data_IF_225226803332
#
_entry.id   IF_225226803332
#
_cell.length_a   1.000
_cell.length_b   1.000
_cell.length_c   1.000
_cell.angle_alpha   90.00
_cell.angle_beta   90.00
_cell.angle_gamma   90.00
#
_symmetry.space_group_name_H-M   'P 1'
#
loop_
_entity.id
_entity.type
_entity.pdbx_description
1 polymer ?
#
# COMPACT_ATOMS: atom_id res chain seq x y z
N UNK A 1 19.85 -59.28 34.79
CA UNK A 1 19.92 -59.24 36.21
C UNK A 1 20.76 -57.60 36.93
N UNK A 2 19.76 -56.87 37.39
CA UNK A 2 18.57 -57.65 38.52
C UNK A 2 17.13 -57.40 38.39
N UNK A 3 16.13 -58.07 38.36
CA UNK A 3 15.53 -58.59 39.51
C UNK A 3 14.68 -57.67 40.21
N UNK A 4 13.92 -57.02 40.28
CA UNK A 4 12.20 -57.68 40.80
C UNK A 4 12.68 -57.31 42.62
N UNK A 5 11.46 -57.79 43.45
CA UNK A 5 9.81 -56.39 43.01
C UNK A 5 9.36 -56.00 44.09
N UNK A 6 8.29 -56.50 44.74
CA UNK A 6 7.38 -55.29 45.01
C UNK A 6 6.40 -55.10 46.33
N UNK A 7 5.61 -53.84 46.55
CA UNK A 7 4.17 -54.23 47.40
C UNK A 7 3.21 -52.53 46.57
N UNK A 8 2.00 -53.05 47.18
CA UNK A 8 0.85 -52.32 47.52
C UNK A 8 0.04 -52.43 48.15
N UNK A 9 -0.75 -51.68 49.32
CA UNK A 9 -1.76 -51.49 50.16
C UNK A 9 -2.12 -50.41 50.18
N UNK A 10 -3.40 -49.47 50.72
CA UNK A 10 -4.83 -49.79 49.75
C UNK A 10 -5.47 -48.28 49.80
N UNK A 11 -6.83 -48.48 51.02
CA UNK A 11 -7.39 -47.06 50.96
C UNK A 11 -8.40 -47.22 52.85
N UNK A 12 -8.76 -46.30 52.62
CA UNK A 12 -10.24 -45.77 53.72
C UNK A 12 -9.47 -45.00 55.34
N UNK A 13 -9.95 -45.18 56.14
CA UNK A 13 -11.59 -44.13 55.99
C UNK A 13 -11.65 -43.03 57.12
N UNK A 14 -12.98 -42.03 57.06
CA UNK A 14 -13.93 -42.06 58.12
C UNK A 14 -13.59 -40.92 59.01
N UNK A 15 -14.21 -40.15 59.46
CA UNK A 15 -14.53 -40.26 61.22
C UNK A 15 -13.91 -38.36 61.63
N UNK A 16 -15.28 -37.58 60.56
CA UNK A 16 -16.63 -37.13 61.92
C UNK A 16 -15.90 -36.55 63.15
N UNK A 17 -16.63 -35.36 63.13
CA UNK A 17 -16.36 -34.25 64.67
C UNK A 17 -16.98 -32.68 64.04
N UNK A 18 -18.46 -32.90 64.93
CA UNK A 18 -19.71 -31.92 64.51
C UNK A 18 -18.95 -30.68 66.15
N UNK A 19 -19.20 -29.38 65.93
CA UNK A 19 -19.61 -28.78 67.17
C UNK A 19 -20.22 -27.26 66.66
N UNK A 20 -21.28 -26.60 67.28
CA UNK A 20 -22.55 -25.54 66.94
C UNK A 20 -22.41 -24.80 67.59
N UNK A 21 -22.40 -23.51 66.95
CA UNK A 21 -22.62 -21.76 67.65
C UNK A 21 -22.39 -21.28 66.91
N UNK A 22 -22.68 -19.87 66.97
CA UNK A 22 -24.09 -19.14 67.52
C UNK A 22 -24.77 -18.42 66.35
N UNK A 23 -25.77 -17.74 66.81
CA UNK A 23 -26.67 -16.35 65.98
C UNK A 23 -25.63 -14.80 66.41
N UNK A 24 -25.83 -13.86 65.92
CA UNK A 24 -26.94 -13.30 64.85
C UNK A 24 -26.30 -12.22 64.06
N UNK A 25 -27.54 -11.15 63.32
CA UNK A 25 -28.93 -11.18 62.83
C UNK A 25 -29.04 -11.50 61.82
N UNK A 26 -30.42 -11.22 61.23
CA UNK A 26 -31.03 -11.26 60.02
C UNK A 26 -31.49 -9.88 59.59
N UNK A 27 -31.22 -9.12 58.44
CA UNK A 27 -31.89 -8.44 58.05
C UNK A 27 -32.03 -8.67 56.38
N UNK A 28 -33.11 -8.70 55.49
CA UNK A 28 -33.29 -9.32 53.96
C UNK A 28 -32.98 -8.18 53.38
N UNK A 29 -33.90 -7.90 51.86
CA UNK A 29 -33.99 -7.28 51.20
C UNK A 29 -33.11 -6.58 50.31
N UNK A 30 -32.99 -6.93 49.24
CA UNK A 30 -31.79 -6.14 48.63
C UNK A 30 -31.30 -6.69 46.57
N UNK A 31 -32.37 -7.69 46.43
CA UNK A 31 -31.61 -8.42 45.22
C UNK A 31 -31.52 -7.85 43.86
N UNK A 32 -30.55 -7.79 43.34
CA UNK A 32 -29.79 -7.45 42.34
C UNK A 32 -27.78 -7.10 42.56
N UNK A 33 -27.57 -7.89 43.45
CA UNK A 33 -26.09 -7.46 43.47
C UNK A 33 -25.02 -8.90 42.73
N UNK A 34 -25.65 -9.74 42.05
CA UNK A 34 -24.91 -11.00 41.04
C UNK A 34 -24.76 -10.73 39.89
N UNK A 35 -23.25 -9.81 39.44
CA UNK A 35 -22.51 -10.14 38.55
C UNK A 35 -21.05 -9.38 38.64
N UNK A 36 -21.50 -8.14 39.13
CA UNK A 36 -20.72 -7.19 39.31
C UNK A 36 -19.61 -6.81 40.00
N UNK A 37 -19.67 -7.79 40.99
CA UNK A 37 -18.12 -7.57 42.49
C UNK A 37 -17.01 -8.66 41.70
N UNK A 38 -17.09 -9.15 41.05
CA UNK A 38 -16.38 -10.33 41.05
C UNK A 38 -15.06 -9.58 39.74
N UNK A 39 -14.50 -8.41 39.69
CA UNK A 39 -14.11 -7.56 38.27
C UNK A 39 -13.70 -6.32 39.08
N UNK A 40 -13.57 -5.97 40.65
CA UNK A 40 -13.49 -4.83 41.63
C UNK A 40 -12.16 -5.02 41.90
N UNK A 41 -11.77 -5.94 42.74
CA UNK A 41 -10.74 -6.09 43.80
C UNK A 41 -9.39 -6.34 43.71
N UNK A 42 -9.21 -7.69 43.02
CA UNK A 42 -7.87 -8.30 42.71
C UNK A 42 -6.45 -8.45 41.46
N UNK A 43 -6.70 -6.14 41.41
CA UNK A 43 -5.82 -6.33 40.92
C UNK A 43 -5.20 -4.51 41.32
N UNK A 44 -3.76 -5.05 42.01
CA UNK A 44 -2.89 -3.83 42.63
C UNK A 44 -2.46 -3.23 41.42
N UNK A 45 -3.11 -2.59 40.45
CA UNK A 45 -2.85 -1.62 39.20
C UNK A 45 -4.38 -0.25 39.12
N UNK A 46 -3.69 0.58 37.98
CA UNK A 46 -5.10 1.74 38.15
C UNK A 46 -6.62 1.07 38.34
N UNK A 47 -7.28 0.86 38.86
CA UNK A 47 -8.96 0.54 38.96
C UNK A 47 -9.58 1.32 37.57
N UNK A 48 -9.58 1.02 36.47
CA UNK A 48 -10.27 1.71 35.46
C UNK A 48 -11.26 1.59 35.08
N UNK A 49 -12.60 1.99 35.92
CA UNK A 49 -13.74 2.09 35.77
C UNK A 49 -14.45 1.82 34.56
N UNK A 50 -15.70 1.11 34.01
CA UNK A 50 -16.35 1.31 32.67
C UNK A 50 -16.51 2.26 31.67
N UNK A 51 -16.74 3.61 32.58
CA UNK A 51 -17.22 4.57 32.11
C UNK A 51 -16.16 5.02 31.45
N UNK A 52 -15.10 5.37 31.93
CA UNK A 52 -13.50 5.67 31.69
C UNK A 52 -13.47 5.11 30.11
N UNK A 53 -13.63 3.70 30.61
CA UNK A 53 -13.31 2.94 29.35
C UNK A 53 -13.81 3.22 27.63
N UNK A 54 -15.36 3.55 27.86
CA UNK A 54 -16.22 4.18 26.96
C UNK A 54 -16.26 5.00 26.07
N UNK A 55 -15.42 6.60 27.21
CA UNK A 55 -15.45 7.83 27.11
C UNK A 55 -13.46 7.73 26.18
N UNK A 56 -12.80 6.48 26.55
CA UNK A 56 -11.27 7.04 25.64
C UNK A 56 -11.61 6.29 24.13
N UNK A 57 -12.75 5.32 24.66
CA UNK A 57 -13.07 4.60 23.23
C UNK A 57 -13.46 5.42 22.44
N UNK A 58 -14.70 6.18 22.82
CA UNK A 58 -15.63 7.16 21.73
C UNK A 58 -14.11 8.21 21.34
N UNK A 59 -13.31 8.55 22.18
CA UNK A 59 -12.42 9.81 21.57
C UNK A 59 -11.48 8.96 21.06
N UNK A 60 -10.81 7.60 20.93
CA UNK A 60 -10.31 6.79 20.29
C UNK A 60 -10.63 7.13 18.58
N UNK A 61 -12.16 6.28 18.54
CA UNK A 61 -12.57 6.24 17.46
C UNK A 61 -13.27 8.02 16.77
N UNK A 62 -13.39 8.91 17.25
CA UNK A 62 -13.00 10.28 16.94
C UNK A 62 -11.86 10.92 16.05
N UNK A 63 -11.03 10.61 17.14
CA UNK A 63 -9.40 10.93 16.91
C UNK A 63 -9.00 10.02 15.18
N UNK A 64 -9.16 8.32 15.08
CA UNK A 64 -9.34 7.91 14.57
C UNK A 64 -10.02 8.59 13.11
N UNK A 65 -11.30 8.43 12.66
CA UNK A 65 -12.07 9.48 11.81
C UNK A 65 -11.46 10.76 11.50
N UNK A 66 -10.93 11.33 12.57
CA UNK A 66 -10.24 12.75 12.36
C UNK A 66 -9.53 12.70 11.53
N UNK A 67 -7.89 11.84 11.88
CA UNK A 67 -7.08 11.19 11.31
C UNK A 67 -7.02 10.39 9.79
N UNK A 68 -8.48 9.77 9.75
CA UNK A 68 -8.75 9.78 8.06
C UNK A 68 -8.89 10.69 7.27
N UNK A 69 -9.55 11.63 7.88
CA UNK A 69 -9.94 12.71 7.27
C UNK A 69 -8.87 13.58 6.89
N UNK A 70 -8.11 13.83 8.08
CA UNK A 70 -7.12 14.46 7.66
C UNK A 70 -5.21 13.47 7.47
N UNK A 71 -5.81 12.81 6.97
CA UNK A 71 -4.93 11.83 6.32
C UNK A 71 -3.99 12.36 4.88
N UNK A 72 -3.36 13.22 4.93
CA UNK A 72 -2.23 13.63 4.01
C UNK A 72 -3.21 13.49 2.30
N UNK A 73 -4.44 14.34 2.43
CA UNK A 73 -5.22 14.78 0.99
C UNK A 73 -3.92 15.55 0.63
N UNK A 74 -2.98 14.98 -0.85
CA UNK A 74 -1.83 15.40 -1.23
C UNK A 74 -2.58 16.39 -2.91
N UNK A 75 -4.11 16.14 -2.74
CA UNK A 75 -4.77 17.04 -3.28
C UNK A 75 -5.90 18.27 -2.70
N UNK A 76 -5.49 19.45 -3.35
CA UNK A 76 -6.44 20.49 -2.15
C UNK A 76 -7.98 20.49 -2.96
N UNK A 77 -8.93 19.85 -2.40
CA UNK A 77 -10.04 19.09 -2.31
C UNK A 77 -11.08 20.62 -2.10
N UNK A 78 -10.73 21.60 -1.69
CA UNK A 78 -11.00 23.48 -1.63
C UNK A 78 -11.20 23.65 -3.57
N UNK A 79 -10.39 23.33 -4.11
CA UNK A 79 -10.06 24.09 -5.67
C UNK A 79 -11.15 23.44 -6.47
N UNK A 80 -11.69 23.87 -7.97
CA UNK A 80 -12.72 23.05 -8.59
C UNK A 80 -11.36 22.22 -9.34
N UNK A 81 -11.45 21.05 -9.71
CA UNK A 81 -10.61 20.32 -10.62
C UNK A 81 -11.31 19.77 -11.59
N UNK A 82 -12.55 20.09 -11.99
CA UNK A 82 -13.07 20.31 -13.58
C UNK A 82 -12.61 20.17 -14.57
N UNK A 83 -12.53 19.79 -15.74
CA UNK A 83 -11.45 19.19 -16.80
C UNK A 83 -11.71 20.86 -17.86
N UNK A 84 -13.00 21.48 -17.62
CA UNK A 84 -13.60 22.41 -17.85
C UNK A 84 -12.53 24.12 -17.17
N UNK A 85 -12.88 23.83 -15.44
CA UNK A 85 -11.99 24.78 -14.67
C UNK A 85 -10.54 24.70 -15.19
N UNK A 86 -9.73 23.60 -15.05
CA UNK A 86 -8.63 23.27 -15.36
C UNK A 86 -7.97 23.87 -16.82
N UNK A 87 -9.16 24.15 -18.10
CA UNK A 87 -8.83 24.64 -19.00
C UNK A 87 -7.85 23.93 -19.82
N UNK A 88 -7.77 22.51 -19.38
CA UNK A 88 -6.94 21.44 -20.27
C UNK A 88 -7.52 21.66 -21.92
N UNK A 89 -8.19 21.57 -22.53
CA UNK A 89 -9.11 21.82 -23.69
C UNK A 89 -9.89 22.80 -24.22
N UNK A 90 -9.95 23.23 -25.00
CA UNK A 90 -10.72 24.49 -25.72
C UNK A 90 -12.56 24.25 -24.94
N UNK A 91 -13.17 25.73 -24.59
CA UNK A 91 -14.25 25.21 -23.92
C UNK A 91 -15.49 24.52 -24.77
N UNK A 92 -15.48 24.04 -25.48
CA UNK A 92 -16.37 23.88 -26.68
C UNK A 92 -16.07 22.06 -26.88
N UNK A 93 -14.62 21.74 -26.28
CA UNK A 93 -14.91 20.07 -26.14
C UNK A 93 -15.50 19.34 -25.21
N UNK A 94 -15.65 18.55 -25.93
CA UNK A 94 -17.07 17.44 -25.06
C UNK A 94 -15.98 17.25 -23.84
N UNK A 95 -14.63 16.72 -23.74
CA UNK A 95 -14.06 15.93 -22.78
C UNK A 95 -14.11 17.23 -21.13
N UNK A 96 -14.40 18.81 -21.50
CA UNK A 96 -14.57 19.36 -20.28
C UNK A 96 -15.39 18.79 -19.39
N UNK A 97 -16.81 17.69 -20.13
CA UNK A 97 -17.40 17.54 -19.09
C UNK A 97 -17.08 15.96 -18.13
N UNK A 98 -15.85 15.15 -18.44
CA UNK A 98 -15.11 14.15 -17.81
C UNK A 98 -14.63 14.50 -16.37
N UNK A 99 -15.48 13.76 -15.34
CA UNK A 99 -14.86 13.81 -14.65
C UNK A 99 -13.31 12.83 -14.04
N UNK A 100 -12.48 13.90 -13.44
CA UNK A 100 -10.83 13.36 -13.29
C UNK A 100 -10.88 12.25 -12.05
N UNK A 101 -10.32 10.95 -12.56
CA UNK A 101 -10.04 9.98 -11.68
C UNK A 101 -8.55 10.01 -11.17
N UNK A 102 -8.79 10.42 -9.66
CA UNK A 102 -7.14 10.83 -9.42
C UNK A 102 -6.60 9.66 -8.92
N UNK A 103 -5.47 9.45 -9.49
CA UNK A 103 -4.74 8.60 -9.73
C UNK A 103 -2.94 8.88 -9.02
N UNK A 104 -2.33 8.24 -7.79
CA UNK A 104 -1.06 8.45 -7.56
C UNK A 104 -0.05 7.81 -8.61
N UNK A 105 0.73 8.03 -8.38
CA UNK A 105 1.79 7.44 -9.24
C UNK A 105 3.03 7.61 -8.82
N UNK A 106 4.16 7.14 -9.68
CA UNK A 106 5.26 7.80 -9.56
C UNK A 106 6.09 8.67 -10.19
N UNK A 107 7.30 9.70 -9.93
CA UNK A 107 7.51 10.69 -11.16
C UNK A 107 8.17 10.04 -11.99
N UNK A 108 8.98 8.90 -12.15
CA UNK A 108 9.29 7.90 -13.41
C UNK A 108 8.51 7.46 -14.51
N UNK A 109 8.20 7.86 -15.31
CA UNK A 109 6.84 7.23 -16.67
C UNK A 109 8.06 7.11 -17.41
N UNK A 110 7.45 5.83 -18.25
CA UNK A 110 7.94 5.59 -19.76
C UNK A 110 6.93 5.73 -20.56
N UNK A 111 7.19 6.98 -21.70
CA UNK A 111 5.89 7.58 -22.48
C UNK A 111 6.35 7.16 -24.53
N UNK A 112 4.84 6.94 -24.73
CA UNK A 112 5.14 6.43 -26.15
C UNK A 112 5.21 8.21 -26.73
N UNK A 113 6.07 8.14 -28.02
CA UNK A 113 6.16 9.58 -28.39
C UNK A 113 4.30 9.74 -28.47
N UNK A 114 3.25 9.34 -29.20
CA UNK A 114 2.07 9.53 -29.53
C UNK A 114 1.15 10.31 -27.67
N UNK A 115 1.65 9.93 -26.94
CA UNK A 115 1.64 10.66 -25.40
C UNK A 115 2.01 11.47 -25.34
N UNK A 116 3.41 11.92 -25.56
CA UNK A 116 4.21 12.96 -25.61
C UNK A 116 3.88 14.23 -25.80
N UNK A 117 3.33 13.87 -27.72
CA UNK A 117 2.68 14.81 -28.08
C UNK A 117 1.29 15.36 -28.12
N UNK A 118 0.47 14.40 -27.06
CA UNK A 118 -0.92 14.73 -26.69
C UNK A 118 -0.64 15.59 -25.65
N UNK A 119 0.36 15.31 -24.73
CA UNK A 119 0.31 16.12 -23.65
C UNK A 119 0.78 17.39 -23.92
N UNK A 120 1.98 17.53 -25.02
CA UNK A 120 2.32 18.97 -25.29
C UNK A 120 1.47 19.97 -26.32
N UNK A 121 0.91 19.17 -26.99
CA UNK A 121 0.10 19.65 -28.58
C UNK A 121 -1.28 20.06 -27.87
N UNK A 122 -2.01 18.88 -27.41
CA UNK A 122 -3.22 19.49 -26.98
C UNK A 122 -3.64 19.54 -25.50
N UNK A 123 -2.75 19.55 -24.37
CA UNK A 123 -3.04 19.60 -22.98
C UNK A 123 -2.85 20.85 -22.53
N UNK A 124 -3.29 21.76 -22.52
CA UNK A 124 -2.84 22.90 -21.46
C UNK A 124 -2.58 22.85 -19.76
N UNK A 125 -1.48 22.43 -19.70
CA UNK A 125 -0.66 21.63 -18.23
C UNK A 125 -0.88 23.20 -17.51
N UNK A 126 -0.94 24.04 -17.94
CA UNK A 126 -0.44 25.10 -16.98
C UNK A 126 -1.48 25.04 -15.51
N UNK A 127 -2.42 25.56 -15.07
CA UNK A 127 -3.71 25.39 -14.37
C UNK A 127 -3.56 24.10 -13.28
N UNK A 128 -3.69 23.28 -14.45
CA UNK A 128 -3.49 21.94 -13.60
C UNK A 128 -2.58 21.71 -12.53
N UNK A 129 -0.90 22.30 -12.76
CA UNK A 129 0.30 22.27 -12.39
C UNK A 129 0.46 22.91 -11.27
N UNK A 130 -0.37 24.37 -11.46
CA UNK A 130 -0.21 25.30 -10.92
C UNK A 130 -1.21 24.80 -9.38
N UNK A 131 -2.49 24.05 -9.62
CA UNK A 131 -2.92 23.81 -8.20
C UNK A 131 -2.50 22.26 -7.95
N UNK A 132 -1.48 21.53 -8.31
CA UNK A 132 -1.27 20.39 -7.59
C UNK A 132 0.06 21.18 -6.61
N UNK A 133 0.51 21.87 -7.52
CA UNK A 133 1.36 22.99 -6.77
C UNK A 133 1.03 23.67 -5.28
N UNK A 134 0.30 24.00 -5.22
CA UNK A 134 -0.08 24.52 -4.07
C UNK A 134 -0.30 23.90 -2.67
N UNK A 135 -0.05 22.68 -2.74
CA UNK A 135 0.28 21.76 -1.70
C UNK A 135 1.85 21.25 -1.72
N UNK A 136 2.59 21.06 -0.80
CA UNK A 136 4.30 21.16 -0.56
C UNK A 136 4.26 19.36 -1.10
N UNK A 137 3.85 18.91 -0.99
CA UNK A 137 4.26 17.41 -1.09
C UNK A 137 3.71 16.59 -2.14
N UNK A 138 5.04 15.87 -2.98
CA UNK A 138 3.79 14.91 -3.85
C UNK A 138 3.25 15.19 -5.37
N UNK A 139 2.54 16.67 -5.77
CA UNK A 139 1.87 16.76 -7.05
C UNK A 139 2.22 16.40 -7.61
N UNK A 140 3.60 16.43 -8.02
CA UNK A 140 4.26 15.32 -9.20
C UNK A 140 4.49 13.98 -9.49
N UNK A 141 3.96 13.63 -8.28
CA UNK A 141 3.42 12.35 -8.26
C UNK A 141 2.18 11.71 -8.92
N UNK A 142 1.23 12.89 -9.30
CA UNK A 142 -0.27 13.04 -9.40
C UNK A 142 -1.18 13.43 -10.32
N UNK A 143 -0.14 14.41 -11.30
CA UNK A 143 -0.75 14.89 -12.51
C UNK A 143 -0.85 13.75 -13.61
N UNK A 144 0.83 13.39 -13.87
CA UNK A 144 0.50 11.90 -15.04
C UNK A 144 -0.44 11.01 -14.70
N UNK A 145 -0.29 10.32 -13.31
CA UNK A 145 -1.13 9.51 -13.01
C UNK A 145 -2.77 9.67 -13.03
N UNK A 146 -3.45 11.09 -12.92
CA UNK A 146 -4.17 11.28 -12.83
C UNK A 146 -4.89 11.63 -14.88
N UNK A 147 -4.27 11.95 -15.45
CA UNK A 147 -4.18 12.01 -16.92
C UNK A 147 -4.49 10.40 -17.31
N UNK A 148 -3.28 9.52 -17.58
CA UNK A 148 -3.42 8.24 -17.13
C UNK A 148 -4.49 7.25 -17.22
N UNK A 149 -5.41 7.84 -15.63
CA UNK A 149 -6.28 6.61 -14.67
C UNK A 149 -7.46 7.70 -15.50
N UNK A 150 -7.72 8.40 -16.58
CA UNK A 150 -9.03 9.36 -16.99
C UNK A 150 -9.04 9.06 -17.92
N UNK A 151 -9.06 7.50 -19.01
CA UNK A 151 -9.11 7.31 -20.35
C UNK A 151 -9.59 8.06 -21.44
N UNK A 152 -10.92 8.79 -20.81
CA UNK A 152 -12.15 9.81 -21.53
C UNK A 152 -11.44 11.22 -21.47
N UNK A 153 -10.60 11.25 -21.01
CA UNK A 153 -9.57 12.53 -21.97
C UNK A 153 -8.88 12.19 -23.23
N UNK A 154 -8.64 10.84 -23.47
CA UNK A 154 -8.43 10.60 -24.67
C UNK A 154 -7.16 10.35 -24.93
N UNK A 155 -6.10 10.21 -23.35
CA UNK A 155 -4.42 10.10 -23.66
C UNK A 155 -4.07 8.87 -24.08
N UNK A 156 -3.44 9.07 -25.02
CA UNK A 156 -2.70 7.84 -26.07
C UNK A 156 -2.41 6.37 -24.86
N UNK A 157 -2.94 5.48 -24.92
CA UNK A 157 -2.23 4.53 -23.52
C UNK A 157 -2.70 4.44 -22.52
N UNK A 158 -4.02 5.42 -21.85
CA UNK A 158 -3.90 5.87 -20.52
C UNK A 158 -4.65 4.14 -20.46
N UNK A 159 -5.07 4.24 -19.32
CA UNK A 159 -5.61 2.76 -18.42
C UNK A 159 -6.56 2.90 -17.66
N UNK A 160 -8.07 2.32 -17.52
CA UNK A 160 -8.91 2.64 -16.19
C UNK A 160 -8.55 1.62 -15.12
N UNK A 161 -9.00 1.56 -14.09
CA UNK A 161 -8.38 0.41 -13.26
C UNK A 161 -9.44 -0.06 -13.19
N UNK A 162 -8.62 -1.83 -13.20
CA UNK A 162 -9.49 -2.98 -13.58
C UNK A 162 -10.50 -3.49 -12.45
N UNK A 163 -10.36 -2.81 -11.58
CA UNK A 163 -11.43 -3.28 -10.20
C UNK A 163 -10.87 -2.44 -8.72
N UNK A 164 -12.47 -1.97 -8.63
CA UNK A 164 -12.16 -0.83 -7.43
C UNK A 164 -11.24 -1.14 -6.40
N UNK A 165 -10.05 -0.47 -6.10
CA UNK A 165 -9.50 -0.52 -4.88
C UNK A 165 -7.74 -1.34 -5.17
N UNK A 166 -8.21 -1.59 -6.78
CA UNK A 166 -7.28 -2.68 -6.68
C UNK A 166 -5.94 -2.08 -7.79
N UNK A 167 -4.94 -1.19 -6.83
CA UNK A 167 -3.47 -0.51 -7.19
C UNK A 167 -2.69 -1.73 -8.69
N UNK A 168 -2.55 -0.88 -9.66
CA UNK A 168 -2.32 -1.55 -10.89
C UNK A 168 -0.76 -2.11 -10.90
N UNK A 169 -0.66 -1.74 -9.80
CA UNK A 169 1.09 -2.40 -9.44
C UNK A 169 2.54 -1.44 -9.67
N UNK A 170 3.62 -1.88 -9.94
CA UNK A 170 4.24 -0.99 -9.95
C UNK A 170 5.08 -0.83 -11.89
N UNK A 171 5.38 0.30 -12.11
CA UNK A 171 5.70 0.31 -13.47
C UNK A 171 6.91 -0.12 -14.08
N UNK A 172 6.96 -0.23 -15.48
CA UNK A 172 8.00 -1.09 -16.06
C UNK A 172 9.72 -0.05 -15.85
N UNK A 173 9.27 1.32 -15.49
CA UNK A 173 10.18 1.94 -15.78
C UNK A 173 11.47 2.26 -14.34
N UNK A 174 10.86 2.13 -13.04
CA UNK A 174 11.77 1.92 -11.59
C UNK A 174 11.21 0.99 -10.82
N UNK A 175 12.44 0.50 -10.75
CA UNK A 175 12.13 -0.51 -9.02
C UNK A 175 12.61 0.46 -8.17
N UNK A 176 12.10 0.39 -6.97
CA UNK A 176 12.68 1.09 -6.06
C UNK A 176 12.35 0.16 -4.31
N UNK A 177 12.97 -0.04 -3.04
CA UNK A 177 12.68 -0.61 -2.39
C UNK A 177 12.59 0.56 -1.17
N UNK A 178 11.11 0.52 -1.35
CA UNK A 178 10.58 1.49 0.13
C UNK A 178 10.53 0.42 1.41
N UNK A 179 11.33 1.26 2.57
CA UNK A 179 10.72 0.09 3.83
C UNK A 179 10.40 1.27 5.02
N UNK A 180 8.91 0.77 4.80
CA UNK A 180 7.50 1.40 5.94
C UNK A 180 7.92 1.68 7.56
N UNK A 181 8.34 2.70 8.29
CA UNK A 181 8.72 2.62 9.39
C UNK A 181 7.77 1.57 10.33
N UNK A 182 7.13 0.73 9.95
CA UNK A 182 6.57 -0.50 10.98
C UNK A 182 6.79 -2.08 10.79
N UNK A 183 7.30 -2.00 9.34
CA UNK A 183 8.31 -3.87 9.03
C UNK A 183 9.57 -3.48 9.21
N UNK A 184 10.11 -4.86 9.25
CA UNK A 184 11.48 -5.37 10.07
C UNK A 184 12.21 -4.73 8.32
N UNK A 185 13.43 -4.36 8.48
CA UNK A 185 14.02 -3.83 7.48
C UNK A 185 14.21 -4.52 6.25
N UNK A 186 13.45 -4.47 4.69
CA UNK A 186 13.53 -5.14 3.62
C UNK A 186 14.90 -4.75 2.95
N UNK A 187 15.49 -3.81 3.28
CA UNK A 187 17.08 -2.96 2.27
C UNK A 187 17.98 -4.08 2.76
N UNK A 188 18.45 -4.92 2.19
CA UNK A 188 19.45 -5.86 1.98
C UNK A 188 20.88 -5.33 2.39
N UNK A 189 21.28 -3.80 1.54
CA UNK A 189 22.27 -2.91 1.77
C UNK A 189 22.52 -2.61 3.52
N UNK A 190 21.20 -2.91 4.63
CA UNK A 190 21.18 -1.77 5.39
C UNK A 190 21.02 -0.26 5.16
N UNK A 191 21.04 0.16 4.68
CA UNK A 191 21.39 1.77 4.21
C UNK A 191 20.34 2.46 3.53
N UNK A 192 19.89 3.10 4.14
CA UNK A 192 18.37 3.87 3.65
C UNK A 192 18.54 5.46 3.62
N UNK A 193 18.26 6.45 2.74
CA UNK A 193 18.37 7.78 2.37
C UNK A 193 17.07 8.14 2.22
N UNK A 194 16.13 8.52 2.88
CA UNK A 194 14.88 9.51 2.83
C UNK A 194 13.71 8.19 2.38
N UNK A 195 13.80 6.76 3.17
CA UNK A 195 13.00 5.86 3.11
C UNK A 195 12.89 5.23 2.39
N UNK A 196 13.86 5.17 1.16
CA UNK A 196 14.07 4.34 0.13
C UNK A 196 15.91 3.79 0.29
N UNK A 197 15.76 2.55 0.14
CA UNK A 197 16.89 2.01 0.32
C UNK A 197 17.87 2.04 -0.86
N UNK A 198 18.96 2.04 -0.32
CA UNK A 198 20.51 2.56 -1.45
C UNK A 198 21.19 1.08 -1.76
N UNK A 199 20.87 0.61 -3.04
CA UNK A 199 21.06 -0.94 -3.47
C UNK A 199 22.87 -0.95 -3.60
N UNK A 200 23.36 -1.92 -2.74
CA UNK A 200 24.91 -1.95 -3.16
C UNK A 200 24.96 -3.82 -3.70
N UNK A 201 26.03 -4.19 -3.87
CA UNK A 201 26.63 -5.36 -4.13
C UNK A 201 25.34 -6.96 -4.18
N UNK A 202 24.65 -6.91 -2.49
CA UNK A 202 23.83 -7.54 -2.23
C UNK A 202 22.23 -7.63 -3.27
N UNK A 203 22.36 -6.93 -3.50
CA UNK A 203 21.14 -6.59 -4.60
C UNK A 203 21.29 -7.07 -5.84
N UNK A 204 22.55 -7.44 -6.28
CA UNK A 204 23.31 -7.91 -7.88
C UNK A 204 22.15 -8.73 -8.25
N UNK A 205 21.63 -10.15 -7.24
CA UNK A 205 20.69 -11.01 -8.16
C UNK A 205 19.33 -10.36 -8.36
N UNK A 206 18.48 -9.76 -7.89
CA UNK A 206 17.46 -9.09 -7.92
C UNK A 206 17.28 -7.94 -8.77
N UNK A 207 18.98 -7.17 -9.05
CA UNK A 207 18.95 -6.48 -10.10
C UNK A 207 19.07 -7.65 -11.41
N UNK A 208 19.68 -8.59 -11.48
CA UNK A 208 19.57 -9.28 -12.73
C UNK A 208 18.04 -9.95 -13.34
N UNK A 209 18.06 -10.32 -12.04
CA UNK A 209 16.35 -10.78 -12.41
C UNK A 209 15.02 -10.04 -12.59
N UNK A 210 15.35 -8.57 -12.42
CA UNK A 210 14.37 -7.67 -12.42
C UNK A 210 13.83 -7.00 -14.03
N UNK A 211 12.58 -7.00 -14.07
CA UNK A 211 11.84 -6.75 -15.18
C UNK A 211 11.96 -5.30 -15.35
N UNK A 212 12.15 -4.37 -14.20
CA UNK A 212 12.19 -2.96 -14.54
C UNK A 212 13.50 -2.19 -15.29
N UNK A 213 13.32 -1.20 -15.98
CA UNK A 213 14.00 -0.95 -16.66
C UNK A 213 15.63 -0.25 -16.13
N UNK A 214 14.89 0.86 -15.03
CA UNK A 214 15.91 1.24 -14.11
C UNK A 214 15.34 0.43 -12.70
N UNK A 215 16.98 0.65 -11.75
CA UNK A 215 16.58 0.94 -10.62
C UNK A 215 16.99 2.47 -9.43
N UNK A 216 16.05 2.24 -8.30
CA UNK A 216 16.29 3.37 -7.59
C UNK A 216 16.53 2.85 -6.16
N UNK A 217 17.27 3.24 -4.91
CA UNK A 217 18.43 4.34 -5.34
C UNK A 217 19.89 3.27 -5.28
N UNK A 218 20.45 4.04 -6.57
CA UNK A 218 22.31 3.79 -6.51
C UNK A 218 22.96 5.39 -5.56
N UNK A 219 23.84 5.11 -4.85
CA UNK A 219 25.21 6.07 -4.77
C UNK A 219 26.22 5.53 -4.55
N UNK A 220 27.10 6.31 -5.63
CA UNK A 220 28.53 5.86 -5.99
C UNK A 220 29.46 6.08 -4.80
N UNK A 221 29.00 7.29 -3.96
CA UNK A 221 30.01 6.95 -2.56
C UNK A 221 29.60 6.10 -1.16
N UNK A 222 28.26 5.59 -1.86
CA UNK A 222 27.65 3.95 -0.91
C UNK A 222 28.60 2.94 -1.43
N UNK A 223 28.45 2.26 -2.73
CA UNK A 223 28.65 1.34 -3.43
C UNK A 223 28.77 1.71 -4.91
N UNK A 224 30.17 1.96 -5.39
CA UNK A 224 29.95 1.88 -7.24
C UNK A 224 30.50 0.45 -8.00
N UNK A 225 30.62 -0.57 -7.19
CA UNK A 225 30.55 -1.81 -7.46
C UNK A 225 29.27 -2.32 -8.16
N UNK A 226 28.23 -2.17 -7.51
CA UNK A 226 26.63 -2.53 -7.62
C UNK A 226 26.46 -1.66 -8.96
N UNK A 227 27.15 -0.68 -9.74
CA UNK A 227 26.56 0.26 -11.11
C UNK A 227 27.98 -0.71 -12.14
N UNK A 228 29.34 -0.92 -11.52
CA UNK A 228 30.23 -1.79 -11.95
C UNK A 228 29.75 -2.53 -12.98
N UNK A 229 28.93 -3.99 -11.98
CA UNK A 229 29.22 -5.24 -12.12
C UNK A 229 27.60 -4.82 -12.77
N UNK A 230 26.74 -4.44 -12.71
CA UNK A 230 25.59 -4.16 -13.36
C UNK A 230 25.67 -4.03 -15.21
N UNK A 231 26.47 -2.29 -15.18
CA UNK A 231 27.23 -2.31 -16.55
C UNK A 231 27.65 -3.66 -17.37
N UNK A 232 28.66 -3.94 -16.73
CA UNK A 232 29.26 -4.99 -16.98
C UNK A 232 28.44 -6.50 -17.56
N UNK A 233 27.52 -6.77 -16.73
CA UNK A 233 26.07 -7.48 -16.92
C UNK A 233 25.07 -7.12 -17.99
N UNK A 234 25.00 -6.22 -18.22
CA UNK A 234 24.31 -5.88 -19.59
C UNK A 234 25.26 -5.44 -20.28
N UNK A 235 26.46 -5.73 -20.47
CA UNK A 235 27.59 -5.53 -21.99
C UNK A 235 27.43 -6.97 -22.71
N UNK A 236 27.51 -8.10 -21.05
CA UNK A 236 27.53 -9.09 -21.28
C UNK A 236 26.32 -9.65 -21.83
N UNK A 237 25.36 -9.55 -21.61
CA UNK A 237 24.02 -9.56 -22.03
C UNK A 237 23.74 -9.36 -23.37
N UNK A 238 24.29 -8.39 -23.54
CA UNK A 238 23.46 -7.80 -25.27
C UNK A 238 24.80 -8.41 -26.19
N UNK A 239 25.65 -8.75 -25.90
CA UNK A 239 26.63 -9.67 -26.88
C UNK A 239 26.99 -11.18 -26.67
N UNK A 240 26.17 -11.18 -26.02
CA UNK A 240 26.51 -12.94 -25.78
C UNK A 240 25.25 -14.02 -25.43
N UNK A 241 24.05 -13.46 -24.77
CA UNK A 241 22.85 -14.15 -24.85
C UNK A 241 21.50 -13.36 -25.16
N UNK A 242 20.93 -13.77 -26.66
CA UNK A 242 20.39 -13.41 -27.57
C UNK A 242 18.93 -14.03 -27.35
N UNK A 243 18.86 -14.55 -26.74
CA UNK A 243 16.96 -15.64 -26.67
C UNK A 243 16.29 -15.94 -25.66
N UNK A 244 16.79 -16.77 -24.72
CA UNK A 244 16.52 -17.86 -23.31
C UNK A 244 15.71 -16.54 -22.50
N UNK A 245 16.59 -15.59 -22.46
CA UNK A 245 16.50 -14.09 -21.68
C UNK A 245 15.29 -13.45 -21.53
N UNK A 246 14.59 -13.17 -23.07
CA UNK A 246 14.07 -13.03 -23.99
C UNK A 246 12.28 -13.07 -23.15
N UNK A 247 11.69 -14.64 -23.10
CA UNK A 247 11.41 -15.24 -23.32
C UNK A 247 10.55 -15.36 -21.82
N UNK A 248 11.50 -15.47 -20.47
CA UNK A 248 11.18 -15.50 -19.25
C UNK A 248 10.78 -13.98 -19.38
N UNK A 249 11.54 -13.03 -19.58
CA UNK A 249 10.96 -11.61 -19.40
C UNK A 249 9.99 -11.12 -20.02
N UNK A 250 9.27 -11.65 -21.22
CA UNK A 250 7.99 -11.67 -21.81
C UNK A 250 6.76 -12.27 -21.17
N UNK A 251 7.08 -13.53 -20.29
CA UNK A 251 5.99 -13.95 -19.85
C UNK A 251 5.80 -13.49 -18.27
N UNK A 252 6.93 -12.79 -17.78
CA UNK A 252 6.95 -11.97 -16.42
C UNK A 252 6.02 -10.47 -16.88
N UNK A 253 6.12 -10.15 -17.82
CA UNK A 253 5.55 -8.58 -18.89
C UNK A 253 4.48 -8.86 -18.53
N UNK A 254 3.92 -9.96 -19.80
CA UNK A 254 2.29 -10.01 -19.93
C UNK A 254 1.51 -10.48 -18.38
N UNK A 255 2.38 -10.87 -17.65
CA UNK A 255 1.35 -11.25 -16.19
C UNK A 255 1.47 -9.42 -14.95
N UNK A 256 2.19 -8.78 -15.83
CA UNK A 256 2.00 -7.33 -15.13
C UNK A 256 0.41 -6.61 -15.10
N UNK A 257 0.11 -6.23 -13.63
CA UNK A 257 -1.50 -6.13 -13.98
C UNK A 257 -2.21 -5.08 -14.85
N UNK A 258 -1.02 -3.92 -14.74
CA UNK A 258 -1.20 -2.90 -16.07
C UNK A 258 -1.36 -3.19 -17.50
N UNK A 259 -0.92 -4.37 -17.96
CA UNK A 259 -0.42 -4.94 -18.86
C UNK A 259 -2.10 -5.43 -19.26
N UNK A 260 -2.38 -6.62 -18.24
CA UNK A 260 -3.64 -7.24 -18.86
C UNK A 260 -4.82 -6.25 -18.21
N UNK A 261 -5.18 -5.09 -17.30
CA UNK A 261 -5.94 -4.29 -17.84
C UNK A 261 -5.74 -3.42 -19.14
N UNK A 262 -4.69 -3.51 -19.91
CA UNK A 262 -4.96 -2.58 -20.89
C UNK A 262 -5.02 -3.84 -21.95
N UNK A 263 -4.78 -4.57 -22.00
CA UNK A 263 -5.35 -5.82 -23.18
C UNK A 263 -6.86 -5.94 -22.82
N UNK A 264 -7.42 -6.14 -21.67
CA UNK A 264 -8.86 -6.09 -21.23
C UNK A 264 -9.66 -4.88 -22.04
N UNK A 265 -9.18 -4.22 -21.52
CA UNK A 265 -9.56 -2.78 -22.37
C UNK A 265 -9.92 -2.20 -23.60
N UNK A 266 -8.74 -3.24 -24.60
CA UNK A 266 -8.94 -3.20 -25.73
C UNK A 266 -9.70 -4.27 -26.02
N UNK A 267 -10.03 -5.53 -25.16
CA UNK A 267 -11.17 -6.17 -25.94
C UNK A 267 -12.83 -5.98 -25.92
N UNK A 268 -12.72 -5.07 -24.42
CA UNK A 268 -14.15 -4.42 -24.13
C UNK A 268 -14.21 -3.30 -25.83
N UNK A 269 -13.32 -2.59 -25.83
CA UNK A 269 -13.48 -1.47 -26.93
C UNK A 269 -13.78 -1.79 -27.96
N UNK A 270 -12.82 -2.97 -28.70
CA UNK A 270 -13.24 -4.25 -30.20
C UNK A 270 -14.81 -4.68 -29.77
N UNK A 271 -15.15 -5.13 -28.42
CA UNK A 271 -16.60 -5.61 -28.66
C UNK A 271 -17.70 -4.63 -29.09
N UNK A 272 -17.39 -3.46 -28.40
CA UNK A 272 -18.10 -2.18 -28.59
C UNK A 272 -17.90 -1.61 -29.87
N UNK A 273 -17.34 -2.22 -31.01
CA UNK A 273 -17.29 -1.38 -32.00
C UNK A 273 -16.34 0.28 -32.24
N UNK A 274 -15.82 0.10 -31.12
CA UNK A 274 -15.06 1.82 -31.02
C UNK A 274 -13.05 1.05 -31.50
N UNK A 275 -13.27 1.46 -32.97
CA UNK A 275 -11.90 1.34 -33.34
C UNK A 275 -11.00 2.38 -33.18
N UNK A 276 -9.51 1.54 -32.68
CA UNK A 276 -8.55 2.62 -32.47
C UNK A 276 -7.68 3.25 -33.35
N UNK A 277 -7.76 4.60 -33.85
CA UNK A 277 -7.19 5.59 -34.35
C UNK A 277 -5.91 5.02 -33.45
N UNK A 278 -5.12 4.54 -34.31
CA UNK A 278 -3.51 4.23 -34.14
C UNK A 278 -2.82 5.53 -33.62
#
# INVERSE_FOLDING_TARGET
>A
MLDEAPARPRKAATGSGARARTAGPAAGAGANGGLWRFYTEDSTGLKIGPVPVLVMSLVFIACVFVLHIWGNERIDHSLDWSVKNLRLFPEKDPRNKVPLNFMQSFVQASLHRKTVKWIVDEVKMDKMLAQFNTKKYGGDEYWLGTLHGTPELGMPGAVKQCSAGVKLGRPLSRTDTWNPYFIPIRCKSHYMKHSICVLGVENLSELRESIHYSANKVQPSFDWAVASCMAEHLFNAQHHAHERLSEKRRHKYEQLRIVRCHQMQKHEKSANGQEFRM
#
